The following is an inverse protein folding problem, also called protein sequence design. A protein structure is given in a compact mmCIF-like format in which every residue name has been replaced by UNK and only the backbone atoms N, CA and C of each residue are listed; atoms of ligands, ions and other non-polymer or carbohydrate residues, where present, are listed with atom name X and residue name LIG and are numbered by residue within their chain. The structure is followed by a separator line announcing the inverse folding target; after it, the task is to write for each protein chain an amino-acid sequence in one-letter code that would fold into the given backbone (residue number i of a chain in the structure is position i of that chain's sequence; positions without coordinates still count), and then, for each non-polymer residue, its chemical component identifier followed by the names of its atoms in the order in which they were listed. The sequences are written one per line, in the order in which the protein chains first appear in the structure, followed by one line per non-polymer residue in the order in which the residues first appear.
data_IF_906726650656
#
_entry.id   IF_906726650656
#
_cell.length_a   1.000
_cell.length_b   1.000
_cell.length_c   1.000
_cell.angle_alpha   90.00
_cell.angle_beta   90.00
_cell.angle_gamma   90.00
#
_symmetry.space_group_name_H-M   'P 1'
#
loop_
_entity.id
_entity.type
_entity.pdbx_description
1 polymer ?
#
# COMPACT_ATOMS: atom_id res chain seq x y z
N UNK A 1 7.69 -15.72 -22.15
CA UNK A 1 6.59 -15.52 -21.40
C UNK A 1 8.05 -14.65 -20.03
N UNK A 2 8.19 -13.26 -20.18
CA UNK A 2 8.63 -12.51 -19.39
C UNK A 2 7.90 -12.08 -18.36
N UNK A 3 9.19 -12.54 -17.34
CA UNK A 3 8.51 -11.91 -15.91
C UNK A 3 8.54 -10.81 -15.53
N UNK A 4 6.75 -10.00 -15.84
CA UNK A 4 6.86 -8.86 -15.44
C UNK A 4 6.78 -8.61 -14.10
N UNK A 5 8.28 -7.70 -13.94
CA UNK A 5 8.13 -6.91 -13.04
C UNK A 5 7.33 -5.91 -12.85
N UNK A 6 6.40 -6.11 -11.92
CA UNK A 6 5.83 -4.41 -11.15
C UNK A 6 6.39 -3.79 -10.76
N UNK A 7 7.44 -2.94 -11.97
CA UNK A 7 8.25 -1.61 -11.29
C UNK A 7 6.95 -0.82 -11.04
N UNK A 8 6.80 -0.56 -9.33
CA UNK A 8 6.26 0.71 -8.70
C UNK A 8 7.06 1.65 -9.72
N UNK A 9 6.89 1.96 -11.07
CA UNK A 9 7.70 2.81 -11.73
C UNK A 9 6.87 4.73 -11.46
N UNK A 10 7.58 5.69 -10.30
CA UNK A 10 7.46 6.99 -10.07
C UNK A 10 6.01 7.46 -10.49
N UNK A 11 5.22 7.17 -9.66
CA UNK A 11 4.26 7.81 -9.25
C UNK A 11 3.95 9.32 -9.88
N UNK A 12 5.22 10.35 -10.07
CA UNK A 12 5.46 11.64 -10.54
C UNK A 12 5.51 11.86 -11.78
N UNK A 13 5.99 10.73 -12.72
CA UNK A 13 6.05 10.39 -14.32
C UNK A 13 4.49 10.20 -14.70
N UNK A 14 4.12 9.56 -14.23
CA UNK A 14 2.72 9.24 -14.81
C UNK A 14 1.56 10.31 -14.25
N UNK A 15 2.14 10.98 -13.21
CA UNK A 15 1.41 12.33 -12.90
C UNK A 15 1.62 13.43 -13.59
N UNK A 16 2.75 13.50 -14.27
CA UNK A 16 3.20 14.94 -15.30
C UNK A 16 2.69 14.66 -16.59
N UNK A 17 2.43 13.12 -17.10
CA UNK A 17 1.49 12.77 -18.25
C UNK A 17 0.26 12.64 -18.39
N UNK A 18 -0.37 12.71 -17.42
CA UNK A 18 -1.61 13.14 -17.23
C UNK A 18 -1.60 14.99 -16.74
N UNK A 19 -0.86 15.70 -16.41
CA UNK A 19 -1.00 17.07 -16.52
C UNK A 19 -1.06 17.86 -17.82
N UNK A 20 0.21 17.08 -18.57
CA UNK A 20 0.05 17.21 -20.29
C UNK A 20 -1.14 17.06 -20.67
N UNK A 21 -1.45 16.08 -20.65
CA UNK A 21 -2.57 15.49 -21.71
C UNK A 21 -3.79 16.13 -21.14
N UNK A 22 -4.42 16.38 -19.94
CA UNK A 22 -5.75 17.55 -19.50
C UNK A 22 -5.55 19.11 -19.92
N UNK A 23 -3.96 19.80 -19.54
CA UNK A 23 -3.50 20.92 -20.37
C UNK A 23 -3.64 20.97 -22.11
N UNK A 24 -3.37 19.89 -22.76
CA UNK A 24 -3.49 19.93 -24.49
C UNK A 24 -5.07 19.44 -25.06
N UNK A 25 -6.03 19.13 -23.66
CA UNK A 25 -7.08 19.12 -24.03
C UNK A 25 -8.23 20.34 -23.37
N UNK A 26 -7.56 20.95 -22.27
CA UNK A 26 -8.61 21.87 -21.72
C UNK A 26 -7.25 23.71 -21.88
N UNK A 27 -7.45 23.55 -23.02
CA UNK A 27 -6.27 24.97 -22.87
C UNK A 27 -6.54 26.08 -22.89
N UNK A 28 -8.16 26.09 -22.03
CA UNK A 28 -8.67 27.57 -21.93
C UNK A 28 -9.04 27.71 -20.38
N UNK A 29 -8.60 26.82 -19.27
CA UNK A 29 -8.15 26.49 -18.38
C UNK A 29 -6.87 26.48 -17.31
N UNK A 30 -7.25 27.04 -16.31
CA UNK A 30 -5.29 26.80 -15.17
C UNK A 30 -5.68 25.28 -14.50
N UNK A 31 -4.89 24.49 -15.38
CA UNK A 31 -4.02 23.43 -14.89
C UNK A 31 -3.27 23.49 -13.80
N UNK A 32 -2.91 23.02 -12.71
CA UNK A 32 -1.99 22.82 -11.92
C UNK A 32 -1.30 21.59 -11.41
N UNK A 33 -0.58 21.55 -10.95
CA UNK A 33 -0.36 19.97 -10.23
C UNK A 33 0.17 20.11 -8.57
N UNK A 34 -0.01 19.38 -7.82
CA UNK A 34 0.02 18.98 -6.45
C UNK A 34 0.64 17.82 -6.18
N UNK A 35 2.14 17.59 -5.87
CA UNK A 35 3.09 16.28 -5.52
C UNK A 35 3.29 15.78 -4.32
N UNK A 36 4.04 15.58 -3.86
CA UNK A 36 5.33 15.09 -3.11
C UNK A 36 5.96 15.94 -3.23
N UNK A 37 6.78 16.25 -4.15
CA UNK A 37 8.06 17.28 -4.46
C UNK A 37 7.85 18.96 -3.73
N UNK A 38 6.44 18.87 -4.38
CA UNK A 38 5.58 20.53 -3.75
C UNK A 38 5.58 21.02 -2.28
N UNK A 39 5.75 19.20 -1.69
CA UNK A 39 5.00 19.29 -0.01
C UNK A 39 6.59 19.47 0.72
N UNK A 40 7.65 19.02 -0.07
CA UNK A 40 8.89 19.16 0.64
C UNK A 40 9.28 20.94 0.33
N UNK A 41 8.44 21.97 -0.29
CA UNK A 41 8.49 23.29 -0.69
C UNK A 41 7.94 23.66 1.06
N UNK A 42 8.21 24.26 2.45
CA UNK A 42 7.68 24.82 3.25
C UNK A 42 6.82 26.01 2.73
N UNK A 43 5.56 25.60 2.35
CA UNK A 43 4.13 26.76 2.10
C UNK A 43 3.84 26.50 0.86
N UNK A 44 4.06 26.08 -0.06
CA UNK A 44 4.02 26.29 -1.35
C UNK A 44 2.72 25.28 -1.80
N UNK A 45 3.01 24.00 -1.20
CA UNK A 45 1.26 23.30 -1.45
C UNK A 45 -0.08 24.34 -0.55
N UNK A 46 0.22 24.74 0.46
CA UNK A 46 -0.75 25.92 0.87
C UNK A 46 -1.05 27.24 0.41
N UNK A 47 -0.34 28.05 -0.87
CA UNK A 47 -0.84 28.62 -1.44
C UNK A 47 -1.39 28.58 -2.92
N UNK A 48 -0.64 27.04 -3.04
CA UNK A 48 -1.44 26.28 -3.83
C UNK A 48 -2.95 26.28 -4.47
N UNK A 49 -3.14 25.30 -2.83
CA UNK A 49 -4.65 24.81 -2.49
C UNK A 49 -5.45 26.23 -2.03
N UNK A 50 -4.88 27.26 -1.72
CA UNK A 50 -6.01 28.35 -1.31
C UNK A 50 -6.21 29.45 -3.25
N UNK A 51 -4.92 29.46 -4.01
CA UNK A 51 -5.29 29.61 -5.36
C UNK A 51 -6.71 28.90 -5.65
N UNK A 52 -6.14 27.51 -5.60
CA UNK A 52 -7.48 26.64 -6.29
C UNK A 52 -8.83 27.00 -5.16
N UNK A 53 -9.20 27.12 -3.72
CA UNK A 53 -10.40 27.66 -2.90
C UNK A 53 -10.69 28.89 -3.63
N UNK A 54 -10.02 29.76 -4.42
CA UNK A 54 -10.77 30.98 -4.97
C UNK A 54 -11.04 31.06 -6.05
N UNK A 55 -10.51 29.76 -6.42
CA UNK A 55 -10.98 29.98 -8.36
C UNK A 55 -10.17 30.27 -9.56
N UNK A 56 -8.86 30.52 -9.06
CA UNK A 56 -7.62 30.58 -9.91
C UNK A 56 -7.02 29.32 -10.59
N UNK A 57 -7.51 28.33 -9.73
CA UNK A 57 -6.98 26.97 -10.49
C UNK A 57 -8.70 26.18 -11.13
N UNK A 58 -8.49 26.14 -12.07
CA UNK A 58 -9.77 25.23 -12.88
C UNK A 58 -9.93 23.92 -12.24
N UNK A 59 -8.58 23.28 -12.71
CA UNK A 59 -8.55 21.90 -12.45
C UNK A 59 -7.44 21.30 -11.51
N UNK A 60 -7.06 20.49 -10.93
CA UNK A 60 -5.76 20.36 -9.89
C UNK A 60 -6.00 18.83 -10.08
N UNK A 61 -4.48 18.27 -10.53
CA UNK A 61 -3.99 17.30 -11.04
C UNK A 61 -3.17 17.04 -9.72
N UNK A 62 -3.14 15.72 -9.18
CA UNK A 62 -2.05 14.95 -7.90
C UNK A 62 -2.72 13.63 -7.47
N UNK A 63 -2.09 13.24 -6.86
CA UNK A 63 -1.86 11.82 -6.06
C UNK A 63 -2.42 12.10 -4.71
N UNK A 64 -2.36 11.11 -3.90
CA UNK A 64 -3.30 10.52 -2.85
C UNK A 64 -3.73 11.67 -1.56
N UNK A 65 -2.31 12.49 -2.22
CA UNK A 65 -2.55 13.69 -1.03
C UNK A 65 -3.26 14.97 -1.30
N UNK A 66 -3.82 15.11 -2.04
CA UNK A 66 -4.81 16.13 -2.85
C UNK A 66 -6.31 15.31 -1.51
N UNK A 67 -6.14 13.98 -1.82
CA UNK A 67 -7.63 13.53 -0.93
C UNK A 67 -7.64 13.89 0.36
N UNK A 68 -6.42 13.81 0.96
CA UNK A 68 -6.39 14.04 2.90
C UNK A 68 -6.76 15.93 2.91
N UNK A 69 -5.98 16.54 2.31
CA UNK A 69 -6.24 17.82 2.53
C UNK A 69 -6.87 18.68 1.88
N UNK A 70 -7.74 18.87 0.78
CA UNK A 70 -8.83 19.20 0.01
C UNK A 70 -9.80 19.53 0.53
N UNK A 71 -10.67 20.88 1.34
CA UNK A 71 -12.03 21.13 1.45
C UNK A 71 -12.56 22.11 0.68
N UNK A 72 -12.67 22.12 -0.53
CA UNK A 72 -13.37 23.02 -1.35
C UNK A 72 -14.80 22.75 -1.46
N UNK A 73 -15.91 23.37 -1.32
CA UNK A 73 -17.00 23.38 -1.67
C UNK A 73 -17.52 23.79 -3.06
N UNK A 74 -16.62 23.97 -3.60
CA UNK A 74 -16.56 24.37 -5.78
C UNK A 74 -16.26 23.41 -6.36
N UNK A 75 -15.34 22.32 -5.63
CA UNK A 75 -15.29 20.75 -5.80
C UNK A 75 -16.68 20.24 -6.84
N UNK A 76 -17.06 20.12 -8.04
CA UNK A 76 -18.37 19.89 -8.61
C UNK A 76 -17.91 18.81 -9.38
N UNK A 77 -16.36 17.82 -9.80
CA UNK A 77 -16.08 16.79 -10.65
C UNK A 77 -14.16 16.29 -9.68
N UNK A 78 -14.91 14.97 -9.61
CA UNK A 78 -14.00 14.13 -9.06
C UNK A 78 -13.43 12.91 -10.23
N UNK A 79 -11.78 12.96 -10.42
CA UNK A 79 -11.83 11.75 -11.08
C UNK A 79 -10.38 10.91 -10.75
N UNK A 80 -10.58 9.91 -10.76
CA UNK A 80 -9.82 9.15 -10.19
C UNK A 80 -9.08 8.03 -11.18
N UNK A 81 -8.07 8.42 -11.40
CA UNK A 81 -7.36 7.27 -12.25
C UNK A 81 -6.00 6.09 -12.33
N UNK A 82 -7.34 5.37 -12.76
CA UNK A 82 -5.99 4.04 -12.17
C UNK A 82 -6.57 3.30 -10.86
N UNK A 83 -8.13 3.27 -9.87
CA UNK A 83 -8.38 2.81 -8.96
C UNK A 83 -8.04 1.68 -8.71
N UNK A 84 -7.76 0.80 -9.70
CA UNK A 84 -6.93 -0.67 -9.31
C UNK A 84 -5.62 -0.49 -8.64
N UNK A 85 -4.60 0.60 -9.01
CA UNK A 85 -3.21 0.58 -8.38
C UNK A 85 -3.55 0.64 -6.80
N UNK A 86 -4.38 0.82 -6.66
CA UNK A 86 -4.85 1.01 -4.49
C UNK A 86 -5.30 -0.44 -4.37
N UNK A 87 -5.66 -1.17 -5.27
CA UNK A 87 -6.32 -2.89 -4.60
C UNK A 87 -5.01 -3.48 -5.08
N UNK A 88 -4.35 -3.12 -6.52
CA UNK A 88 -3.34 -4.64 -6.56
C UNK A 88 -1.81 -4.61 -5.67
N UNK A 89 -2.19 -3.59 -4.76
CA UNK A 89 -0.27 -3.95 -3.88
C UNK A 89 -0.65 -5.18 -2.94
N UNK A 90 0.57 -5.86 -2.94
CA UNK A 90 1.20 -7.02 -2.43
C UNK A 90 0.62 -7.16 -0.70
N UNK A 91 -0.18 -6.37 -0.44
CA UNK A 91 -0.43 -6.10 1.06
C UNK A 91 -1.79 -6.41 1.12
N UNK A 92 -2.40 -7.19 2.42
CA UNK A 92 -3.35 -7.82 2.85
C UNK A 92 -4.52 -6.56 3.39
N UNK A 93 -3.93 -5.59 3.45
CA UNK A 93 -4.60 -3.89 4.16
C UNK A 93 -5.00 -3.63 2.31
N UNK A 94 -4.74 -3.94 1.31
CA UNK A 94 -4.54 -3.18 0.43
C UNK A 94 -6.33 -2.73 -0.24
N UNK A 95 -7.07 -3.49 -0.21
CA UNK A 95 -8.58 -3.44 0.09
C UNK A 95 -9.15 -2.44 0.56
N UNK A 96 -8.76 -2.77 1.92
CA UNK A 96 -9.26 -1.62 3.26
C UNK A 96 -8.59 -0.52 2.63
N UNK A 97 -7.39 -0.21 2.58
CA UNK A 97 -7.08 1.21 2.16
C UNK A 97 -7.29 1.63 0.90
N UNK A 98 -7.52 1.28 -0.47
CA UNK A 98 -8.26 1.40 -1.57
C UNK A 98 -9.65 1.98 -1.28
N UNK A 99 -10.40 0.97 -0.27
CA UNK A 99 -11.55 1.59 0.37
C UNK A 99 -11.47 2.59 0.61
N UNK A 100 -11.07 2.72 2.01
CA UNK A 100 -10.52 4.33 2.77
C UNK A 100 -10.72 5.46 2.29
N UNK A 101 -9.45 4.92 0.59
CA UNK A 101 -9.01 6.20 -0.11
C UNK A 101 -10.22 6.50 -0.98
N UNK A 102 -10.89 5.94 -1.95
CA UNK A 102 -12.36 5.95 -2.39
C UNK A 102 -13.23 6.30 -1.64
N UNK A 103 -13.79 6.32 -0.88
CA UNK A 103 -14.26 6.67 0.11
C UNK A 103 -14.67 8.39 0.65
N UNK A 104 -12.88 8.42 0.97
CA UNK A 104 -12.62 10.07 1.55
C UNK A 104 -12.66 10.51 0.60
N UNK A 105 -12.16 10.59 -1.29
CA UNK A 105 -12.30 11.09 -2.27
C UNK A 105 -13.83 11.49 -2.86
N UNK A 106 -14.49 10.55 -2.94
CA UNK A 106 -15.85 10.41 -3.02
C UNK A 106 -16.41 11.67 -2.02
N UNK A 107 -16.14 11.72 -1.27
CA UNK A 107 -16.81 12.52 0.14
C UNK A 107 -16.07 14.13 -0.48
N UNK A 108 -15.55 14.32 -1.05
CA UNK A 108 -14.91 15.76 -1.70
C UNK A 108 -15.83 16.33 -2.33
N UNK A 109 -16.66 15.42 -3.70
CA UNK A 109 -17.29 16.53 -4.47
C UNK A 109 -18.65 17.00 -4.00
N UNK A 110 -19.23 17.64 -4.04
CA UNK A 110 -20.82 17.98 -4.02
C UNK A 110 -20.95 18.74 -2.63
N UNK A 111 -19.87 19.15 -2.01
CA UNK A 111 -20.22 19.65 -1.20
C UNK A 111 -21.14 21.40 -0.68
N UNK A 112 -20.98 21.89 -1.98
CA UNK A 112 -21.42 22.89 -2.39
C UNK A 112 -22.74 23.18 -2.98
N UNK A 113 -23.04 24.38 -3.39
CA UNK A 113 -24.55 24.27 -4.08
C UNK A 113 -24.95 23.54 -5.47
N UNK A 114 -23.37 23.10 -5.89
CA UNK A 114 -23.77 22.12 -7.01
C UNK A 114 -23.76 20.70 -6.66
N UNK A 115 -24.17 19.83 -7.79
CA UNK A 115 -24.42 18.63 -6.88
C UNK A 115 -22.89 18.32 -7.44
N UNK A 116 -22.10 16.98 -6.60
CA UNK A 116 -21.28 16.66 -7.49
C UNK A 116 -21.08 15.39 -8.03
N UNK A 117 -19.91 15.30 -9.03
CA UNK A 117 -19.72 13.98 -9.47
C UNK A 117 -18.81 13.32 -9.28
N UNK A 118 -18.79 12.02 -9.05
CA UNK A 118 -16.70 11.20 -8.81
C UNK A 118 -17.07 9.91 -9.89
N UNK A 119 -16.08 9.96 -10.98
CA UNK A 119 -15.51 9.16 -11.43
C UNK A 119 -14.54 8.11 -11.13
N UNK A 120 -14.37 6.56 -11.07
CA UNK A 120 -13.33 5.88 -11.02
C UNK A 120 -13.23 5.22 -12.38
N UNK A 121 -12.04 5.31 -12.35
CA UNK A 121 -11.21 4.26 -13.66
C UNK A 121 -10.86 3.31 -13.49
N UNK A 122 -11.62 2.26 -13.88
CA UNK A 122 -11.05 0.58 -13.22
C UNK A 122 -11.05 -0.37 -14.64
N UNK A 123 -10.41 -1.19 -14.43
CA UNK A 123 -10.50 -2.36 -15.10
C UNK A 123 -11.32 -3.23 -14.56
N UNK A 124 -11.81 -3.52 -13.51
CA UNK A 124 -12.27 -4.40 -12.55
C UNK A 124 -13.56 -3.94 -11.58
N UNK A 125 -14.57 -3.31 -12.30
CA UNK A 125 -16.01 -2.55 -11.73
C UNK A 125 -16.40 -3.53 -10.55
N UNK A 126 -16.42 -4.43 -11.00
CA UNK A 126 -17.21 -5.46 -9.86
C UNK A 126 -15.98 -5.99 -8.92
N UNK A 127 -15.47 -5.42 -8.21
CA UNK A 127 -14.68 -5.70 -7.57
C UNK A 127 -15.05 -4.98 -6.04
N UNK A 128 -15.37 -5.84 -4.86
CA UNK A 128 -16.39 -5.46 -4.12
C UNK A 128 -15.75 -4.06 -3.28
N UNK A 129 -14.24 -3.71 -2.97
CA UNK A 129 -14.20 -3.03 -2.03
C UNK A 129 -14.56 -1.51 -3.20
N UNK A 130 -14.68 -1.47 -4.40
CA UNK A 130 -14.58 -0.56 -5.42
C UNK A 130 -16.30 -0.53 -5.27
N UNK A 131 -17.11 -0.98 -5.64
CA UNK A 131 -18.72 -1.42 -5.49
C UNK A 131 -19.03 -0.76 -4.27
N UNK A 132 -18.43 -1.47 -3.20
CA UNK A 132 -18.48 -0.61 -1.58
C UNK A 132 -18.05 0.58 -1.59
N UNK A 133 -17.08 1.18 -2.00
CA UNK A 133 -16.68 2.47 -1.79
C UNK A 133 -17.72 3.53 -2.98
N UNK A 134 -18.22 2.78 -3.97
CA UNK A 134 -19.17 3.49 -5.16
C UNK A 134 -20.88 4.19 -4.20
N UNK A 135 -20.54 3.02 -3.27
CA UNK A 135 -22.19 2.97 -2.45
C UNK A 135 -21.76 4.26 -0.82
N UNK A 136 -20.53 3.77 -0.80
CA UNK A 136 -20.29 4.42 0.76
C UNK A 136 -20.83 3.46 1.85
N UNK A 137 -20.86 2.18 1.46
CA UNK A 137 -21.39 1.00 2.31
C UNK A 137 -20.26 0.25 3.37
N UNK A 138 -20.24 0.92 3.99
CA UNK A 138 -18.94 0.23 5.10
C UNK A 138 -19.35 -0.80 5.61
N UNK A 139 -20.53 -1.40 5.65
CA UNK A 139 -21.31 -2.54 6.32
C UNK A 139 -21.29 -3.64 5.27
N UNK A 140 -21.27 -3.51 4.03
CA UNK A 140 -21.08 -4.73 2.79
C UNK A 140 -19.65 -4.76 2.75
N UNK A 141 -18.53 -3.59 2.62
CA UNK A 141 -17.29 -4.00 2.60
C UNK A 141 -16.64 -4.62 3.47
N UNK A 142 -17.01 -4.22 4.79
CA UNK A 142 -16.69 -4.88 6.37
C UNK A 142 -16.87 -6.46 6.34
N UNK A 143 -18.34 -6.52 6.22
CA UNK A 143 -18.10 -8.19 6.21
C UNK A 143 -17.57 -8.90 5.01
N UNK A 144 -17.49 -8.45 3.93
CA UNK A 144 -16.82 -9.54 2.76
C UNK A 144 -15.11 -9.18 3.12
N UNK A 145 -14.50 -8.16 3.63
CA UNK A 145 -13.40 -8.01 4.17
C UNK A 145 -12.60 -8.73 5.34
N UNK A 146 -14.02 -8.94 6.00
CA UNK A 146 -13.47 -9.75 7.23
C UNK A 146 -13.65 -11.14 7.07
N UNK A 147 -14.19 -11.54 6.49
CA UNK A 147 -14.71 -13.16 5.90
C UNK A 147 -13.18 -13.60 4.84
N UNK A 148 -12.60 -12.88 4.15
CA UNK A 148 -11.49 -12.97 3.71
C UNK A 148 -10.35 -13.05 4.43
N UNK A 149 -10.61 -12.17 5.24
CA UNK A 149 -8.92 -12.35 6.17
C UNK A 149 -9.10 -13.46 6.85
N UNK A 150 -10.76 -13.63 7.89
CA UNK A 150 -10.40 -14.94 8.43
C UNK A 150 -10.10 -15.99 7.59
N UNK A 151 -10.49 -16.64 6.46
CA UNK A 151 -10.54 -17.34 5.23
C UNK A 151 -8.63 -17.45 5.18
N UNK A 152 -8.20 -16.58 4.77
CA UNK A 152 -6.47 -16.73 4.97
C UNK A 152 -5.69 -16.46 6.06
N UNK A 153 -6.29 -16.28 7.43
CA UNK A 153 -5.60 -16.24 8.46
C UNK A 153 -4.75 -14.96 8.72
N UNK A 154 -5.83 -13.81 8.04
CA UNK A 154 -4.69 -12.37 8.50
C UNK A 154 -5.62 -11.69 9.72
N UNK A 155 -4.67 -10.65 10.33
CA UNK A 155 -5.07 -9.63 11.18
C UNK A 155 -6.70 -9.65 10.70
N UNK A 156 -7.60 -9.40 12.26
CA UNK A 156 -7.19 -9.49 13.65
C UNK A 156 -6.66 -11.36 13.81
N UNK A 157 -7.21 -12.55 12.29
CA UNK A 157 -7.66 -13.49 13.17
C UNK A 157 -6.31 -13.98 13.54
N UNK A 158 -5.18 -13.49 13.24
CA UNK A 158 -3.65 -14.20 13.50
C UNK A 158 -2.76 -12.68 13.70
N UNK A 159 -1.77 -12.87 14.19
CA UNK A 159 -0.99 -11.79 13.86
C UNK A 159 0.42 -12.10 13.04
N UNK A 160 1.33 -11.03 12.42
CA UNK A 160 2.17 -10.64 11.81
C UNK A 160 2.96 -10.36 12.33
N UNK A 161 4.20 -11.14 11.71
CA UNK A 161 5.89 -11.39 12.05
C UNK A 161 6.57 -10.60 10.92
N UNK A 162 6.99 -10.04 10.80
CA UNK A 162 7.89 -10.08 8.86
C UNK A 162 9.45 -9.77 9.65
N UNK A 163 10.27 -10.46 9.09
CA UNK A 163 11.69 -10.79 8.78
C UNK A 163 12.24 -10.31 7.70
N UNK A 164 12.88 -9.50 7.73
CA UNK A 164 13.23 -8.64 6.49
C UNK A 164 15.07 -8.77 6.66
N UNK A 165 15.81 -9.51 5.76
CA UNK A 165 17.04 -10.18 5.77
C UNK A 165 17.83 -9.27 4.46
N UNK A 166 18.62 -8.15 4.83
CA UNK A 166 19.13 -7.64 3.26
C UNK A 166 20.83 -7.55 3.40
N UNK A 167 21.02 -7.26 2.17
CA UNK A 167 22.74 -7.64 2.39
C UNK A 167 23.10 -6.32 0.35
N UNK A 168 24.33 -5.83 0.86
CA UNK A 168 24.71 -5.73 -0.66
C UNK A 168 25.18 -6.66 -1.78
N UNK A 169 25.07 -8.13 -1.30
CA UNK A 169 24.74 -8.86 -2.14
C UNK A 169 23.66 -10.29 -2.36
N UNK A 170 22.89 -9.47 -3.73
CA UNK A 170 21.86 -10.68 -3.96
C UNK A 170 21.61 -12.13 -3.40
N UNK A 171 22.15 -12.94 -4.31
CA UNK A 171 22.53 -14.26 -3.81
C UNK A 171 22.68 -14.69 -2.14
N UNK A 172 23.83 -13.91 -1.44
CA UNK A 172 23.77 -13.44 0.20
C UNK A 172 22.37 -13.66 0.73
N UNK A 173 21.79 -12.56 0.56
CA UNK A 173 20.54 -12.25 1.13
C UNK A 173 19.31 -13.36 0.87
N UNK A 174 19.48 -13.63 -0.51
CA UNK A 174 18.35 -14.68 -1.02
C UNK A 174 18.86 -16.01 -0.11
N UNK A 175 19.68 -16.62 -0.27
CA UNK A 175 20.30 -17.62 1.00
C UNK A 175 20.50 -17.51 2.09
N UNK A 176 20.47 -16.42 2.84
CA UNK A 176 20.47 -16.50 4.28
C UNK A 176 18.91 -16.46 4.45
N UNK A 177 18.06 -16.33 3.63
CA UNK A 177 16.89 -15.83 4.07
C UNK A 177 15.92 -16.96 3.97
N UNK A 178 16.36 -17.84 2.77
CA UNK A 178 16.17 -19.29 2.58
C UNK A 178 16.64 -20.42 3.97
N UNK A 179 17.67 -20.07 4.01
CA UNK A 179 18.25 -20.69 5.19
C UNK A 179 17.69 -20.94 6.47
N UNK A 180 17.09 -19.05 6.61
CA UNK A 180 16.13 -19.15 8.27
C UNK A 180 15.17 -19.55 7.70
N UNK A 181 14.31 -19.44 6.69
CA UNK A 181 12.93 -20.25 6.36
C UNK A 181 12.83 -21.37 6.47
N UNK A 182 13.64 -22.31 6.11
CA UNK A 182 13.69 -23.49 6.29
C UNK A 182 13.96 -24.21 7.11
N UNK A 183 14.40 -23.49 8.38
CA UNK A 183 15.33 -24.09 9.70
C UNK A 183 14.22 -23.84 11.00
N UNK A 184 13.18 -22.86 10.33
CA UNK A 184 12.41 -22.57 10.85
C UNK A 184 11.05 -23.62 10.52
N UNK A 185 10.92 -23.74 9.43
CA UNK A 185 9.73 -25.05 9.34
C UNK A 185 10.27 -25.95 10.17
N UNK A 186 11.34 -26.27 9.90
CA UNK A 186 11.55 -27.71 10.74
C UNK A 186 11.33 -27.68 11.98
N UNK A 187 11.38 -26.58 12.46
CA UNK A 187 11.13 -26.38 14.30
C UNK A 187 9.75 -26.16 14.24
N UNK A 188 9.04 -25.55 13.86
CA UNK A 188 7.78 -25.63 13.64
C UNK A 188 6.90 -26.63 13.50
N UNK A 189 7.28 -27.89 12.38
CA UNK A 189 6.85 -29.07 12.02
C UNK A 189 7.54 -30.02 13.39
N UNK A 190 8.64 -29.85 14.32
CA UNK A 190 9.05 -30.61 15.20
C UNK A 190 8.37 -30.61 16.38
N UNK A 191 7.91 -29.51 16.49
CA UNK A 191 6.90 -29.24 17.94
C UNK A 191 5.28 -29.09 17.46
N UNK A 192 5.11 -29.37 16.64
CA UNK A 192 3.25 -29.68 16.00
C UNK A 192 2.93 -28.34 16.38
N UNK A 193 3.62 -27.46 15.93
CA UNK A 193 2.65 -25.78 15.61
C UNK A 193 2.45 -25.61 14.22
N UNK A 194 2.65 -26.11 13.05
CA UNK A 194 2.50 -25.66 12.01
C UNK A 194 1.21 -25.08 11.54
N UNK A 195 -0.28 -25.24 11.86
CA UNK A 195 -1.46 -24.71 12.23
C UNK A 195 -1.85 -23.39 12.92
N UNK A 196 -0.63 -23.05 13.53
CA UNK A 196 -0.64 -22.20 14.46
C UNK A 196 0.30 -21.55 14.26
N UNK A 197 1.16 -21.33 13.66
CA UNK A 197 2.55 -20.87 13.22
C UNK A 197 2.67 -21.12 11.57
N UNK A 198 2.27 -20.05 10.86
CA UNK A 198 2.70 -20.54 9.36
C UNK A 198 4.17 -19.58 8.84
N UNK A 199 4.60 -20.08 8.46
CA UNK A 199 6.18 -19.29 7.28
C UNK A 199 6.12 -19.78 6.04
N UNK A 200 5.38 -17.92 5.43
CA UNK A 200 5.40 -17.44 4.43
C UNK A 200 6.98 -17.19 3.81
N UNK A 201 7.16 -17.42 2.52
CA UNK A 201 8.28 -17.20 1.77
C UNK A 201 9.71 -18.02 1.95
N UNK A 202 10.64 -17.72 1.74
CA UNK A 202 11.27 -16.59 1.33
C UNK A 202 10.57 -15.86 0.07
N UNK A 203 10.77 -14.65 -0.34
CA UNK A 203 10.48 -13.48 -1.60
C UNK A 203 11.07 -12.60 -1.29
N UNK A 204 11.52 -11.87 -2.59
CA UNK A 204 11.82 -10.85 -2.42
C UNK A 204 11.05 -9.81 -2.00
N UNK A 205 11.00 -8.50 -1.34
CA UNK A 205 10.60 -7.15 -0.65
C UNK A 205 9.92 -6.30 -2.11
N UNK A 206 8.80 -6.23 -1.93
CA UNK A 206 8.12 -5.46 -3.04
C UNK A 206 9.12 -3.94 -3.42
N UNK A 207 10.34 -3.70 -2.41
CA UNK A 207 11.12 -2.67 -2.99
C UNK A 207 12.06 -3.60 -2.63
N UNK A 208 12.40 -3.88 -3.67
CA UNK A 208 13.58 -4.97 -3.62
C UNK A 208 15.23 -4.33 -3.19
N UNK A 209 15.62 -3.49 -3.21
CA UNK A 209 16.29 -2.82 -3.29
C UNK A 209 16.22 -1.19 -2.51
N UNK A 210 16.90 -1.53 -1.41
CA UNK A 210 17.46 0.52 -0.59
C UNK A 210 18.40 0.41 0.09
N UNK A 211 19.01 1.66 -0.40
CA UNK A 211 20.52 2.03 0.16
C UNK A 211 21.14 1.11 -0.51
N UNK A 212 21.56 0.50 -1.75
CA UNK A 212 22.29 -0.78 -2.13
C UNK A 212 22.17 -1.58 -1.55
N UNK A 213 21.34 -2.10 -0.94
CA UNK A 213 20.87 -3.15 -0.11
C UNK A 213 19.91 -4.31 -0.64
N UNK A 214 20.01 -5.47 -1.29
CA UNK A 214 18.98 -6.28 -1.62
C UNK A 214 18.37 -6.66 -0.53
N UNK A 215 16.59 -7.07 -0.38
CA UNK A 215 15.86 -7.20 0.71
C UNK A 215 15.31 -8.42 0.48
N UNK A 216 15.25 -9.08 1.33
CA UNK A 216 14.22 -10.54 1.04
C UNK A 216 13.50 -10.74 2.33
N UNK A 217 12.55 -10.88 2.46
CA UNK A 217 11.75 -11.06 3.25
C UNK A 217 10.95 -12.39 3.71
N UNK A 218 10.31 -12.95 5.10
CA UNK A 218 9.60 -13.99 5.70
C UNK A 218 8.71 -13.22 6.03
N UNK A 219 7.53 -13.61 5.73
CA UNK A 219 6.01 -13.49 6.83
C UNK A 219 5.68 -14.72 7.32
N UNK A 220 5.78 -14.02 8.91
CA UNK A 220 5.24 -15.48 9.97
C UNK A 220 3.67 -14.99 10.46
N UNK A 221 2.81 -15.44 10.13
CA UNK A 221 1.29 -15.31 10.48
C UNK A 221 0.98 -16.31 12.05
N UNK A 222 0.83 -15.54 13.00
CA UNK A 222 0.89 -16.39 14.17
C UNK A 222 -0.48 -16.33 15.22
N UNK A 223 -0.64 -17.20 14.99
CA UNK A 223 -2.16 -18.11 15.83
C UNK A 223 -1.71 -18.05 17.03
N UNK A 224 -0.84 -18.00 17.89
CA UNK A 224 -0.48 -18.17 19.48
C UNK A 224 -0.22 -16.86 19.96
N UNK A 225 -0.44 -16.61 19.57
CA UNK A 225 -0.32 -14.35 20.23
C UNK A 225 0.97 -14.63 20.76
N UNK A 226 1.62 -13.94 22.27
CA UNK A 226 2.96 -13.83 22.99
C UNK A 226 3.77 -15.30 23.14
N UNK A 227 3.00 -16.53 23.09
CA UNK A 227 4.28 -17.49 22.60
C UNK A 227 4.35 -17.81 21.56
N UNK A 228 4.03 -17.40 20.52
CA UNK A 228 4.62 -17.44 19.27
C UNK A 228 5.56 -16.07 18.80
N UNK A 229 5.86 -15.33 19.20
CA UNK A 229 6.74 -14.16 19.85
C UNK A 229 7.46 -14.90 20.15
N UNK A 230 7.46 -15.25 21.25
CA UNK A 230 8.50 -15.97 22.31
C UNK A 230 9.10 -16.97 21.58
N UNK A 231 8.14 -17.98 20.60
CA UNK A 231 8.87 -18.88 19.77
C UNK A 231 10.04 -18.35 19.22
N UNK A 232 9.49 -17.60 18.50
CA UNK A 232 10.35 -16.66 17.08
C UNK A 232 11.56 -16.09 17.65
N UNK A 233 11.45 -15.26 18.98
CA UNK A 233 12.37 -14.69 19.65
C UNK A 233 13.52 -15.80 20.06
N UNK A 234 13.14 -16.63 20.31
CA UNK A 234 14.06 -17.89 21.03
C UNK A 234 14.74 -18.84 19.68
N UNK A 235 14.43 -18.59 18.71
CA UNK A 235 14.57 -19.39 17.66
C UNK A 235 15.39 -18.12 16.75
N UNK A 236 15.58 -17.23 16.59
CA UNK A 236 16.26 -15.91 15.96
C UNK A 236 17.59 -15.76 16.82
N UNK A 237 17.50 -16.23 18.32
CA UNK A 237 18.63 -15.68 19.55
C UNK A 237 19.66 -16.91 19.51
N UNK A 238 19.15 -18.03 18.53
CA UNK A 238 20.29 -19.18 18.64
C UNK A 238 20.81 -19.45 17.12
N UNK A 239 20.34 -18.28 16.10
CA UNK A 239 21.04 -18.11 14.68
C UNK A 239 22.24 -17.22 15.11
N UNK A 240 23.43 -17.30 14.69
CA UNK A 240 24.19 -16.49 14.05
C UNK A 240 24.08 -15.67 13.00
N UNK A 241 24.23 -15.00 12.25
CA UNK A 241 24.00 -13.95 11.46
C UNK A 241 25.59 -13.78 10.83
N UNK A 242 25.56 -13.82 9.15
CA UNK A 242 26.71 -13.38 8.64
C UNK A 242 27.14 -12.27 9.01
N UNK A 243 27.90 -11.79 9.26
CA UNK A 243 28.39 -9.83 9.66
C UNK A 243 27.81 -9.04 8.59
N UNK A 244 27.45 -9.77 7.04
CA UNK A 244 27.18 -9.31 5.32
C UNK A 244 25.68 -9.17 5.75
N UNK A 245 25.22 -9.37 6.32
CA UNK A 245 23.50 -10.10 6.48
C UNK A 245 22.80 -9.27 7.79
N UNK A 246 22.14 -8.35 7.40
CA UNK A 246 21.17 -7.09 8.34
C UNK A 246 19.82 -8.02 8.44
N UNK A 247 19.36 -8.66 9.56
CA UNK A 247 18.23 -8.86 9.74
C UNK A 247 16.87 -7.33 10.58
N UNK A 248 15.99 -7.56 10.20
CA UNK A 248 14.83 -6.58 10.51
C UNK A 248 13.76 -7.01 10.93
N UNK A 249 13.37 -7.10 12.36
CA UNK A 249 12.15 -7.56 12.68
C UNK A 249 11.08 -6.73 12.91
N UNK A 250 9.83 -6.92 12.11
CA UNK A 250 8.87 -6.08 12.25
C UNK A 250 7.15 -6.81 12.41
N UNK A 251 6.94 -6.26 13.71
CA UNK A 251 5.97 -7.10 14.37
C UNK A 251 4.15 -6.34 13.93
N UNK A 252 3.51 -6.79 13.48
CA UNK A 252 2.58 -6.39 13.78
C UNK A 252 2.74 -4.78 12.81
N UNK A 253 3.27 -5.05 11.02
CA UNK A 253 3.86 -4.53 10.47
C UNK A 253 2.49 -3.34 9.93
N UNK A 254 2.52 -1.97 9.81
CA UNK A 254 1.78 -0.71 9.22
C UNK A 254 1.55 -1.62 7.82
N UNK A 255 2.16 -1.99 7.26
CA UNK A 255 2.36 -2.20 5.80
C UNK A 255 3.65 -3.11 5.28
N UNK A 256 3.70 -4.03 4.39
CA UNK A 256 4.03 -5.15 3.98
C UNK A 256 5.23 -4.42 2.82
N UNK A 257 4.97 -3.32 2.06
CA UNK A 257 5.91 -2.99 1.04
C UNK A 257 7.05 -2.39 1.18
#
# INVERSE_FOLDING_TARGET
PSSGSVALKNSDTDTQKILQYIKDIFKAYNVERIDSDILVRKGEHIRLLERFQRGDIDILVGTQMIAKGLDNPNVTLVGVISADASFNLPDFRASERGFQLLTQVAGRAGRGEFAGKVFFQTYNPDYYALESARMQNYSEFYETEIAAREEFDYPPFSQIIRLILSSANNFRAEKSAQEIALRMCMMVEKFGISERLEILGPTPCVIERINGLYRFQIIIKNKMSEKGHQFVSSFLNKITMPKDIKLAIDVDPLDIL
#
